data_IF_772330054762
#
_entry.id   IF_772330054762
#
_cell.length_a   1.000
_cell.length_b   1.000
_cell.length_c   1.000
_cell.angle_alpha   90.00
_cell.angle_beta   90.00
_cell.angle_gamma   90.00
#
_symmetry.space_group_name_H-M   'P 1'
#
loop_
_entity.id
_entity.type
_entity.pdbx_description
1 polymer ?
#
# COMPACT_ATOMS: atom_id res chain seq x y z
N UNK A 1 -50.02 19.34 36.50
CA UNK A 1 -49.73 17.55 36.24
C UNK A 1 -50.29 17.38 35.14
N UNK A 2 -51.70 17.61 34.48
CA UNK A 2 -52.15 17.45 33.67
C UNK A 2 -51.71 17.74 32.36
N UNK A 3 -50.96 18.90 32.08
CA UNK A 3 -50.17 19.08 30.89
C UNK A 3 -48.94 18.93 30.57
N UNK A 4 -48.56 18.01 31.68
CA UNK A 4 -47.27 17.08 30.89
C UNK A 4 -47.63 15.58 30.50
N UNK A 5 -48.71 15.31 31.16
CA UNK A 5 -49.39 13.82 30.46
C UNK A 5 -50.17 13.91 28.75
N UNK A 6 -50.58 15.17 29.03
CA UNK A 6 -51.18 15.70 27.41
C UNK A 6 -49.81 15.43 26.67
N UNK A 7 -49.02 16.33 27.19
CA UNK A 7 -47.81 16.62 25.98
C UNK A 7 -47.41 15.49 25.48
N UNK A 8 -47.17 14.47 26.91
CA UNK A 8 -46.62 13.02 26.66
C UNK A 8 -47.30 12.60 25.32
N UNK A 9 -48.83 12.36 26.01
CA UNK A 9 -49.94 11.25 24.57
C UNK A 9 -49.97 11.84 23.27
N UNK A 10 -49.64 13.12 23.03
CA UNK A 10 -49.85 14.10 21.37
C UNK A 10 -48.11 13.94 21.06
N UNK A 11 -47.07 14.20 21.98
CA UNK A 11 -45.63 13.44 21.23
C UNK A 11 -45.90 12.42 20.85
N UNK A 12 -46.21 11.10 21.58
CA UNK A 12 -45.89 9.98 21.00
C UNK A 12 -47.39 9.64 19.81
N UNK A 13 -47.95 10.21 19.93
CA UNK A 13 -49.27 9.86 18.75
C UNK A 13 -48.60 10.42 17.53
N UNK A 14 -47.73 11.78 17.52
CA UNK A 14 -47.15 11.92 16.17
C UNK A 14 -45.84 11.27 15.84
N UNK A 15 -45.42 10.46 16.53
CA UNK A 15 -44.26 10.07 16.27
C UNK A 15 -44.82 8.68 15.53
N UNK A 16 -45.87 8.17 16.48
CA UNK A 16 -46.37 6.74 15.61
C UNK A 16 -46.52 7.27 14.28
N UNK A 17 -47.35 8.40 14.01
CA UNK A 17 -47.67 8.70 12.53
C UNK A 17 -46.44 9.05 12.16
N UNK A 18 -45.26 9.69 12.43
CA UNK A 18 -44.01 10.05 11.22
C UNK A 18 -43.82 9.10 10.57
N UNK A 19 -43.30 9.81 9.33
CA UNK A 19 -42.01 9.27 8.87
C UNK A 19 -40.47 9.57 9.02
N UNK A 20 -39.56 9.32 8.41
CA UNK A 20 -38.29 9.18 9.38
C UNK A 20 -37.91 10.94 8.74
N UNK A 21 -38.65 11.76 8.11
CA UNK A 21 -37.87 13.38 7.88
C UNK A 21 -38.59 14.08 9.22
N UNK A 22 -39.82 13.62 9.19
CA UNK A 22 -40.92 14.05 10.28
C UNK A 22 -40.37 13.77 11.57
N UNK A 23 -39.85 12.17 11.37
CA UNK A 23 -39.18 11.84 12.82
C UNK A 23 -38.32 12.48 13.75
N UNK A 24 -37.36 12.75 12.26
CA UNK A 24 -36.21 14.16 13.08
C UNK A 24 -36.51 15.48 13.42
N UNK A 25 -36.92 15.64 12.51
CA UNK A 25 -37.91 17.75 12.69
C UNK A 25 -38.82 17.36 14.13
N UNK A 26 -38.97 16.43 14.81
CA UNK A 26 -40.28 16.22 16.37
C UNK A 26 -38.73 15.70 17.12
N UNK A 27 -37.84 14.85 16.30
CA UNK A 27 -36.81 15.15 17.85
C UNK A 27 -36.22 16.80 17.77
N UNK A 28 -35.82 17.32 16.65
CA UNK A 28 -35.43 18.70 17.02
C UNK A 28 -36.59 19.73 17.74
N UNK A 29 -37.89 19.56 17.22
CA UNK A 29 -38.81 20.09 17.89
C UNK A 29 -38.96 20.14 19.75
N UNK A 30 -38.76 18.97 19.88
CA UNK A 30 -38.94 18.30 21.38
C UNK A 30 -37.93 18.53 22.42
N UNK A 31 -36.43 17.98 21.31
CA UNK A 31 -35.37 18.09 22.02
C UNK A 31 -34.18 18.23 21.51
N UNK A 32 -34.47 19.18 20.57
CA UNK A 32 -33.32 19.96 20.51
C UNK A 32 -32.99 21.31 21.37
N UNK A 33 -31.80 21.88 21.20
CA UNK A 33 -31.37 22.67 22.10
C UNK A 33 -32.16 24.13 22.43
N UNK A 34 -33.61 24.28 21.64
CA UNK A 34 -34.61 25.45 21.46
C UNK A 34 -36.09 24.15 21.57
N UNK A 35 -35.88 23.29 22.09
CA UNK A 35 -36.50 22.19 21.84
C UNK A 35 -37.89 22.54 22.66
N UNK A 36 -39.35 22.17 22.82
CA UNK A 36 -40.10 22.30 23.79
C UNK A 36 -40.03 21.74 25.12
N UNK A 37 -39.30 20.22 25.57
CA UNK A 37 -39.06 19.62 26.32
C UNK A 37 -37.83 20.12 27.21
N UNK A 38 -36.59 20.58 26.27
CA UNK A 38 -35.62 21.03 26.93
C UNK A 38 -35.53 23.06 27.16
N UNK A 39 -36.61 23.46 27.05
CA UNK A 39 -37.25 24.58 27.30
C UNK A 39 -37.88 24.63 28.43
N UNK A 40 -38.79 23.61 28.87
CA UNK A 40 -39.20 23.17 30.48
C UNK A 40 -38.07 23.24 31.36
N UNK A 41 -37.35 22.20 30.87
CA UNK A 41 -35.86 21.73 31.68
C UNK A 41 -35.41 23.40 32.26
N UNK A 42 -35.02 24.00 31.18
CA UNK A 42 -34.54 25.20 31.29
C UNK A 42 -35.29 26.55 32.46
N UNK A 43 -36.98 25.66 32.46
CA UNK A 43 -37.45 26.86 33.17
C UNK A 43 -37.74 26.71 34.98
N UNK A 44 -37.30 25.35 35.01
CA UNK A 44 -37.10 24.53 36.29
C UNK A 44 -36.58 25.83 37.51
N UNK A 45 -35.66 26.20 36.90
CA UNK A 45 -34.94 27.49 37.64
C UNK A 45 -35.95 28.53 38.23
N UNK A 46 -36.91 28.69 37.60
CA UNK A 46 -38.25 29.79 37.90
C UNK A 46 -39.25 29.37 39.25
N UNK A 47 -39.08 27.85 39.42
CA UNK A 47 -40.10 27.08 40.44
C UNK A 47 -39.73 27.12 41.45
N UNK A 48 -40.46 27.46 42.48
CA UNK A 48 -40.01 27.41 44.23
C UNK A 48 -39.09 26.14 44.59
N UNK A 49 -38.47 26.31 45.52
CA UNK A 49 -37.49 25.13 45.72
C UNK A 49 -37.72 23.97 45.94
N UNK A 50 -38.37 23.89 46.57
CA UNK A 50 -39.87 22.55 46.91
C UNK A 50 -40.52 21.92 46.07
N UNK A 51 -40.60 22.34 44.85
CA UNK A 51 -40.83 21.88 43.52
C UNK A 51 -40.52 21.10 42.04
N UNK A 52 -38.84 22.18 42.38
CA UNK A 52 -38.10 21.48 41.22
C UNK A 52 -37.69 20.39 41.28
N UNK A 53 -37.44 19.56 42.35
CA UNK A 53 -37.07 18.07 42.47
C UNK A 53 -38.19 17.45 41.56
N UNK A 54 -39.21 17.12 41.84
CA UNK A 54 -40.73 16.67 41.39
C UNK A 54 -40.75 17.06 39.45
N UNK A 55 -40.66 18.41 39.72
CA UNK A 55 -40.84 18.41 38.42
C UNK A 55 -39.29 18.57 37.38
N UNK A 56 -38.33 18.38 38.15
CA UNK A 56 -37.07 17.92 36.60
C UNK A 56 -37.10 16.17 36.99
N UNK A 57 -37.39 15.48 37.82
CA UNK A 57 -37.75 14.30 38.06
C UNK A 57 -39.07 13.59 36.69
N UNK A 58 -39.89 14.66 36.61
CA UNK A 58 -41.08 13.92 35.88
C UNK A 58 -40.62 14.54 34.28
N UNK A 59 -40.20 15.68 34.13
CA UNK A 59 -39.45 16.14 32.51
C UNK A 59 -38.62 15.56 32.40
N UNK A 60 -37.05 15.01 33.17
CA UNK A 60 -36.48 13.80 32.71
C UNK A 60 -37.52 12.36 32.18
N UNK A 61 -38.48 11.98 33.19
CA UNK A 61 -39.17 10.76 32.55
C UNK A 61 -39.56 10.94 31.15
N UNK A 62 -40.26 12.35 31.23
CA UNK A 62 -41.14 12.62 29.25
C UNK A 62 -39.78 13.15 28.41
N UNK A 63 -38.87 12.90 28.98
CA UNK A 63 -37.96 13.27 28.02
C UNK A 63 -37.39 11.86 27.62
N UNK A 64 -37.01 11.12 28.20
CA UNK A 64 -36.38 9.36 28.17
C UNK A 64 -37.53 8.82 27.42
N UNK A 65 -38.90 8.90 27.86
CA UNK A 65 -40.11 8.08 27.31
C UNK A 65 -40.09 8.65 25.63
N UNK A 66 -39.64 10.01 25.58
CA UNK A 66 -39.95 10.80 24.61
C UNK A 66 -38.50 10.14 23.38
N UNK A 67 -37.61 9.99 23.92
CA UNK A 67 -36.14 9.77 22.80
C UNK A 67 -36.07 8.02 22.70
N UNK A 68 -36.62 7.70 23.72
CA UNK A 68 -36.97 5.91 23.73
C UNK A 68 -37.72 5.56 22.21
N UNK A 69 -39.20 6.56 22.38
CA UNK A 69 -40.19 6.41 21.27
C UNK A 69 -39.75 6.12 20.05
N UNK A 70 -39.08 7.47 19.93
CA UNK A 70 -38.21 8.50 18.58
C UNK A 70 -37.39 7.38 17.82
N UNK A 71 -36.05 6.34 19.10
CA UNK A 71 -35.63 5.20 18.86
C UNK A 71 -35.97 4.42 17.81
N UNK A 72 -36.91 3.75 18.96
CA UNK A 72 -37.98 2.80 18.32
C UNK A 72 -38.45 2.80 17.47
N UNK A 73 -39.09 3.80 17.04
CA UNK A 73 -39.85 4.13 15.74
C UNK A 73 -38.96 4.04 14.25
N UNK A 74 -37.58 4.93 14.56
CA UNK A 74 -36.31 5.18 14.01
C UNK A 74 -36.38 3.80 13.08
N UNK A 75 -35.32 3.13 13.75
CA UNK A 75 -34.93 1.73 14.03
C UNK A 75 -36.26 1.04 13.22
N UNK A 76 -37.72 0.65 13.32
CA UNK A 76 -38.43 0.29 12.64
C UNK A 76 -38.56 0.68 11.12
N UNK A 77 -38.63 1.79 10.99
CA UNK A 77 -38.42 2.52 9.91
C UNK A 77 -37.40 2.45 8.95
N UNK A 78 -36.33 2.37 9.12
CA UNK A 78 -35.09 2.21 8.81
C UNK A 78 -34.93 0.58 8.33
N UNK A 79 -35.81 -0.57 9.07
CA UNK A 79 -35.51 -2.13 9.02
C UNK A 79 -36.53 -2.17 7.76
N UNK A 80 -38.00 -1.21 7.49
CA UNK A 80 -38.69 -1.15 6.63
C UNK A 80 -38.38 -0.83 5.11
N UNK A 81 -37.84 0.28 5.56
CA UNK A 81 -36.96 0.99 4.16
C UNK A 81 -35.79 0.07 3.53
N UNK A 82 -34.84 -0.70 4.33
CA UNK A 82 -34.06 -1.83 4.28
C UNK A 82 -34.84 -2.83 3.12
N UNK A 83 -35.70 -3.65 3.65
CA UNK A 83 -36.74 -4.41 3.37
C UNK A 83 -37.08 -4.22 2.02
N UNK A 84 -37.82 -2.60 2.00
CA UNK A 84 -38.28 -2.16 0.68
C UNK A 84 -37.02 -2.25 -0.49
N UNK A 85 -36.32 -1.96 -0.28
CA UNK A 85 -34.68 -1.71 -0.80
C UNK A 85 -34.58 -3.48 -1.69
N UNK A 86 -34.24 -4.21 -0.29
CA UNK A 86 -33.74 -5.31 -0.71
C UNK A 86 -35.02 -6.42 -1.59
N UNK A 87 -36.14 -5.94 -1.43
CA UNK A 87 -37.18 -6.57 -2.27
C UNK A 87 -36.96 -5.67 -3.83
N UNK A 88 -36.64 -4.97 -4.06
CA UNK A 88 -36.24 -4.52 -5.32
C UNK A 88 -35.05 -4.70 -6.11
N UNK A 89 -33.80 -4.60 -4.75
CA UNK A 89 -32.72 -4.64 -5.48
C UNK A 89 -32.54 -6.55 -5.83
N UNK A 90 -32.78 -6.34 -8.02
CA UNK A 90 -32.34 -8.05 -8.23
C UNK A 90 -31.03 -7.96 -8.72
N UNK A 91 -30.08 -8.45 -8.44
CA UNK A 91 -29.03 -8.85 -8.94
C UNK A 91 -28.35 -10.05 -9.78
N UNK A 92 -28.75 -9.73 -11.27
CA UNK A 92 -29.00 -11.27 -12.09
C UNK A 92 -27.53 -11.74 -11.86
N UNK A 93 -27.63 -12.82 -11.28
CA UNK A 93 -26.64 -13.88 -10.97
C UNK A 93 -26.04 -14.59 -12.52
N UNK A 94 -27.35 -14.66 -13.36
CA UNK A 94 -26.70 -15.38 -14.60
C UNK A 94 -25.52 -15.16 -15.51
N UNK A 95 -25.58 -13.50 -14.88
CA UNK A 95 -24.56 -12.91 -15.98
C UNK A 95 -23.34 -13.47 -15.89
N UNK A 96 -22.61 -13.78 -16.70
CA UNK A 96 -21.20 -14.69 -16.32
C UNK A 96 -20.20 -13.59 -15.88
N UNK A 97 -19.38 -13.85 -14.93
CA UNK A 97 -18.50 -13.29 -13.93
C UNK A 97 -17.57 -12.62 -15.29
N UNK A 98 -17.24 -11.17 -15.13
CA UNK A 98 -16.51 -10.98 -15.55
C UNK A 98 -14.91 -11.35 -16.10
N UNK A 99 -14.42 -11.82 -16.99
CA UNK A 99 -13.32 -12.52 -16.99
C UNK A 99 -12.29 -11.50 -16.35
N UNK A 100 -11.84 -12.27 -15.76
CA UNK A 100 -10.61 -11.38 -15.21
C UNK A 100 -9.71 -11.40 -15.75
N UNK A 101 -8.96 -10.09 -16.25
CA UNK A 101 -7.71 -10.03 -16.67
C UNK A 101 -6.69 -11.04 -16.19
N UNK A 102 -6.26 -12.06 -17.02
CA UNK A 102 -5.10 -12.77 -16.80
C UNK A 102 -3.95 -11.71 -16.58
N UNK A 103 -2.78 -10.90 -15.58
CA UNK A 103 -2.00 -10.50 -16.15
C UNK A 103 -0.81 -11.50 -16.54
N UNK A 104 0.16 -10.78 -17.33
CA UNK A 104 1.50 -11.57 -18.19
C UNK A 104 2.81 -11.41 -17.42
N UNK A 105 3.46 -12.15 -17.21
CA UNK A 105 4.65 -11.66 -16.38
C UNK A 105 5.38 -11.20 -18.25
N UNK A 106 5.90 -9.97 -17.49
CA UNK A 106 6.57 -9.22 -18.10
C UNK A 106 8.05 -9.33 -18.64
N UNK A 107 8.65 -9.07 -20.49
CA UNK A 107 9.39 -10.01 -20.74
C UNK A 107 10.35 -10.11 -20.66
N UNK A 108 11.24 -8.71 -19.86
CA UNK A 108 12.33 -8.87 -18.94
C UNK A 108 12.64 -9.64 -17.62
N UNK A 109 11.56 -10.03 -17.26
CA UNK A 109 11.55 -10.45 -16.11
C UNK A 109 11.66 -12.06 -16.42
N UNK A 110 10.60 -12.66 -17.49
CA UNK A 110 10.86 -13.96 -18.06
C UNK A 110 12.15 -14.48 -18.55
N UNK A 111 12.93 -13.20 -18.83
CA UNK A 111 14.50 -13.74 -19.50
C UNK A 111 15.47 -13.58 -18.07
N UNK A 112 15.54 -12.73 -17.03
CA UNK A 112 15.75 -12.55 -15.86
C UNK A 112 15.50 -14.29 -15.60
N UNK A 113 14.53 -14.34 -15.50
CA UNK A 113 13.93 -16.15 -14.83
C UNK A 113 14.72 -17.35 -14.81
N UNK A 114 14.98 -17.37 -16.75
CA UNK A 114 15.49 -17.80 -17.54
C UNK A 114 17.15 -18.18 -17.62
N UNK A 115 17.95 -16.59 -17.47
CA UNK A 115 18.77 -17.02 -17.04
C UNK A 115 19.56 -17.25 -15.97
N UNK A 116 19.03 -16.27 -15.08
CA UNK A 116 19.38 -17.29 -13.10
C UNK A 116 19.07 -18.57 -13.43
N UNK A 117 17.89 -19.31 -14.01
CA UNK A 117 17.70 -20.80 -13.91
C UNK A 117 18.78 -21.09 -14.74
N UNK A 118 19.55 -21.62 -15.45
CA UNK A 118 20.36 -21.35 -16.18
C UNK A 118 21.80 -21.03 -15.61
N UNK A 119 21.80 -20.24 -14.78
CA UNK A 119 23.44 -20.19 -14.22
C UNK A 119 22.98 -21.15 -12.53
N UNK A 120 21.98 -21.09 -12.19
CA UNK A 120 21.61 -22.08 -11.31
C UNK A 120 21.84 -23.38 -11.07
N UNK A 121 21.40 -24.39 -12.64
CA UNK A 121 22.30 -25.77 -13.04
C UNK A 121 23.42 -25.35 -13.08
N UNK A 122 24.35 -24.69 -13.43
CA UNK A 122 25.76 -24.31 -13.68
C UNK A 122 26.28 -25.01 -12.20
N UNK A 123 25.12 -24.58 -11.06
CA UNK A 123 26.04 -24.12 -9.74
C UNK A 123 26.43 -23.15 -9.05
N UNK A 124 25.65 -22.03 -9.81
CA UNK A 124 25.76 -20.50 -9.40
C UNK A 124 24.66 -20.54 -8.58
N UNK A 125 24.68 -19.45 -7.19
CA UNK A 125 23.54 -19.08 -6.40
C UNK A 125 23.82 -17.91 -7.05
N UNK A 126 22.16 -17.20 -6.35
CA UNK A 126 22.16 -15.65 -6.92
C UNK A 126 22.09 -14.90 -5.77
N UNK A 127 22.70 -13.85 -6.14
CA UNK A 127 22.90 -12.62 -4.89
C UNK A 127 22.57 -11.54 -5.33
N UNK A 128 21.69 -10.89 -4.14
CA UNK A 128 21.31 -9.76 -4.76
C UNK A 128 21.91 -8.41 -3.77
N UNK A 129 21.30 -7.15 -4.15
CA UNK A 129 22.04 -6.15 -3.62
C UNK A 129 20.94 -4.84 -3.51
N UNK A 130 21.18 -3.52 -2.44
CA UNK A 130 20.63 -2.52 -3.10
C UNK A 130 20.72 -1.66 -4.56
N UNK A 131 19.53 -0.92 -4.89
CA UNK A 131 20.33 -0.18 -5.85
C UNK A 131 21.31 1.35 -5.65
N UNK A 132 21.03 1.84 -4.28
CA UNK A 132 21.29 2.92 -3.79
C UNK A 132 22.86 2.25 -2.67
N UNK A 133 23.90 2.93 -3.67
CA UNK A 133 25.28 2.35 -3.42
C UNK A 133 26.17 3.11 -2.42
N UNK A 134 27.33 3.20 -1.66
CA UNK A 134 28.26 3.93 -1.25
C UNK A 134 28.99 3.89 -2.51
N UNK A 135 29.73 5.12 -2.35
CA UNK A 135 30.80 5.06 -4.09
C UNK A 135 32.20 4.30 -3.69
N UNK A 136 32.29 3.60 -2.57
CA UNK A 136 33.08 2.43 -1.91
C UNK A 136 33.15 1.45 -2.57
N UNK A 137 31.90 0.83 -2.04
CA UNK A 137 30.91 -0.52 -3.50
C UNK A 137 31.23 -0.31 -4.83
N UNK A 138 30.69 0.96 -5.13
CA UNK A 138 30.24 1.05 -6.80
C UNK A 138 31.61 1.87 -7.56
N UNK A 139 32.38 2.29 -6.97
CA UNK A 139 33.75 2.91 -7.44
C UNK A 139 34.88 2.04 -6.54
N UNK A 140 35.31 2.68 -5.58
CA UNK A 140 36.49 2.30 -5.51
C UNK A 140 36.91 1.01 -4.99
N UNK A 141 36.65 0.36 -4.07
CA UNK A 141 36.61 -1.00 -4.33
C UNK A 141 36.89 -2.05 -5.49
N UNK A 142 36.07 -1.45 -6.85
CA UNK A 142 36.31 -1.72 -8.01
C UNK A 142 37.43 -1.35 -8.59
N UNK A 143 38.27 0.05 -8.36
CA UNK A 143 39.53 0.04 -8.86
C UNK A 143 39.26 1.30 -9.82
N UNK A 144 38.47 1.73 -9.47
CA UNK A 144 37.94 3.43 -10.37
C UNK A 144 38.40 4.16 -9.65
N UNK A 145 39.25 5.00 -9.90
CA UNK A 145 39.93 5.68 -9.60
C UNK A 145 38.78 7.07 -9.50
N UNK A 146 38.77 8.21 -8.17
CA UNK A 146 38.06 9.48 -8.24
C UNK A 146 38.03 9.87 -9.99
N UNK A 147 39.42 10.34 -10.10
CA UNK A 147 39.41 11.31 -11.69
C UNK A 147 38.72 10.36 -12.95
N UNK A 148 38.21 8.94 -12.60
CA UNK A 148 37.48 8.17 -13.61
C UNK A 148 36.28 9.17 -14.02
N UNK A 149 36.67 9.34 -15.63
CA UNK A 149 35.07 9.60 -16.52
C UNK A 149 33.68 9.43 -16.19
N UNK A 150 33.82 7.68 -15.46
CA UNK A 150 32.19 7.16 -15.04
C UNK A 150 31.75 7.80 -13.71
N UNK A 151 32.87 8.32 -12.68
CA UNK A 151 32.27 8.69 -12.06
C UNK A 151 31.95 10.39 -11.74
N UNK A 152 32.11 11.06 -12.93
CA UNK A 152 31.04 12.22 -13.45
C UNK A 152 29.75 12.61 -13.25
N UNK A 153 29.45 13.64 -12.38
CA UNK A 153 27.81 13.75 -12.61
C UNK A 153 27.24 13.55 -13.78
N UNK A 154 27.68 13.69 -14.73
CA UNK A 154 26.86 13.90 -16.48
C UNK A 154 27.08 11.90 -16.56
N UNK A 155 27.65 11.28 -15.79
CA UNK A 155 27.28 9.72 -16.25
C UNK A 155 26.74 9.01 -14.46
N UNK A 156 26.52 9.64 -13.75
CA UNK A 156 26.49 8.81 -12.53
C UNK A 156 25.28 9.93 -11.84
N UNK A 157 23.98 9.09 -11.39
CA UNK A 157 23.24 9.41 -10.37
C UNK A 157 23.61 9.73 -9.12
N UNK A 158 23.70 10.94 -8.43
CA UNK A 158 24.44 11.04 -7.19
C UNK A 158 22.81 11.42 -6.56
N UNK A 159 22.74 10.88 -5.82
CA UNK A 159 22.19 11.31 -4.18
C UNK A 159 22.56 12.92 -3.45
N UNK A 160 21.55 13.66 -2.87
CA UNK A 160 22.24 14.65 -2.14
C UNK A 160 23.05 14.20 -0.68
N UNK A 161 24.22 14.84 -0.54
CA UNK A 161 24.95 14.48 0.40
C UNK A 161 24.15 14.41 2.10
N UNK A 162 24.84 13.22 2.69
CA UNK A 162 24.47 13.40 3.67
C UNK A 162 25.28 14.52 4.93
N UNK A 163 24.52 14.37 6.12
CA UNK A 163 25.15 15.57 7.19
C UNK A 163 26.64 15.59 7.45
N UNK A 164 26.99 14.57 6.98
CA UNK A 164 28.65 14.35 6.45
C UNK A 164 29.32 14.62 5.67
N UNK A 165 28.66 14.98 4.53
CA UNK A 165 28.83 15.26 3.38
C UNK A 165 29.43 13.52 2.43
N UNK A 166 28.71 12.60 2.67
CA UNK A 166 29.04 11.75 1.83
C UNK A 166 27.78 11.56 0.61
N UNK A 167 28.01 11.30 -0.40
CA UNK A 167 27.03 10.93 -1.29
C UNK A 167 26.64 9.34 -1.86
N UNK A 168 25.50 9.21 -1.44
CA UNK A 168 25.37 7.90 -2.52
C UNK A 168 24.79 8.02 -3.95
N UNK A 169 25.11 7.12 -4.67
CA UNK A 169 24.88 7.08 -5.75
C UNK A 169 23.98 5.89 -6.20
N UNK A 170 23.05 6.17 -7.59
CA UNK A 170 22.17 5.40 -8.04
C UNK A 170 23.44 4.13 -8.84
N UNK A 171 23.38 2.43 -8.40
CA UNK A 171 24.26 1.88 -8.97
C UNK A 171 24.74 1.73 -10.36
N UNK A 172 25.77 2.10 -10.80
CA UNK A 172 26.05 2.15 -12.50
C UNK A 172 25.94 0.62 -12.94
N UNK A 173 26.10 -0.36 -12.08
CA UNK A 173 26.20 -1.79 -12.24
C UNK A 173 26.29 -2.68 -11.74
N UNK A 174 25.95 -3.89 -11.55
CA UNK A 174 25.43 -4.82 -10.66
C UNK A 174 26.70 -5.20 -9.53
N UNK A 175 28.00 -5.16 -10.16
CA UNK A 175 29.63 -5.34 -9.28
C UNK A 175 29.67 -5.00 -7.77
N UNK A 176 28.40 -4.01 -7.27
CA UNK A 176 28.74 -3.79 -5.85
C UNK A 176 28.20 -4.64 -4.94
N UNK A 177 27.40 -5.53 -5.29
CA UNK A 177 26.68 -6.98 -4.51
C UNK A 177 28.33 -8.03 -4.81
N UNK A 178 29.17 -7.98 -5.61
CA UNK A 178 30.46 -9.08 -5.78
C UNK A 178 30.88 -8.54 -4.27
N UNK A 179 31.23 -6.95 -4.29
CA UNK A 179 31.73 -6.80 -3.27
C UNK A 179 31.23 -7.24 -1.88
N UNK A 180 30.48 -6.90 -1.80
CA UNK A 180 29.47 -7.10 -0.78
C UNK A 180 29.56 -8.40 -0.37
N UNK A 181 29.65 -9.30 -1.09
CA UNK A 181 29.89 -10.83 -0.83
C UNK A 181 31.40 -11.17 -0.71
N UNK A 182 31.95 -10.66 -1.72
CA UNK A 182 33.41 -10.56 -0.93
C UNK A 182 33.82 -10.33 0.84
N UNK A 183 33.32 -9.15 0.93
CA UNK A 183 33.49 -8.53 2.36
C UNK A 183 32.90 -9.89 3.41
N UNK A 184 31.60 -10.39 2.97
CA UNK A 184 31.37 -11.04 3.93
C UNK A 184 31.45 -12.90 4.09
N UNK A 185 31.76 -13.13 2.97
CA UNK A 185 32.07 -14.76 2.58
C UNK A 185 33.55 -14.73 2.21
N UNK A 186 33.86 -16.17 2.29
CA UNK A 186 35.33 -16.39 2.29
C UNK A 186 34.81 -17.33 0.50
N UNK A 187 36.11 -17.76 -0.11
CA UNK A 187 36.10 -18.73 -1.13
C UNK A 187 35.83 -19.68 -0.32
N UNK A 188 35.14 -20.84 -1.27
CA UNK A 188 35.32 -20.65 -3.23
C UNK A 188 33.74 -19.59 -3.06
N UNK A 189 33.59 -18.65 -3.82
CA UNK A 189 32.32 -17.90 -3.68
C UNK A 189 32.02 -18.80 -5.73
N UNK A 190 30.77 -18.45 -6.33
CA UNK A 190 30.04 -18.85 -7.37
C UNK A 190 28.35 -18.29 -7.50
N UNK A 191 28.21 -16.52 -7.75
CA UNK A 191 27.28 -16.05 -7.64
C UNK A 191 27.19 -15.42 -9.33
N UNK A 192 25.87 -15.50 -9.32
CA UNK A 192 24.95 -14.54 -10.52
C UNK A 192 24.52 -13.44 -9.29
N UNK A 193 24.25 -12.17 -10.39
CA UNK A 193 24.02 -11.13 -9.66
C UNK A 193 22.39 -10.05 -10.64
N UNK A 194 21.54 -10.90 -11.18
CA UNK A 194 21.16 -9.38 -11.71
C UNK A 194 20.18 -8.66 -10.91
N UNK A 195 19.73 -8.06 -11.73
CA UNK A 195 19.80 -6.98 -11.54
C UNK A 195 19.48 -4.92 -12.11
N UNK A 196 18.85 -4.15 -11.82
CA UNK A 196 18.73 -2.73 -11.94
C UNK A 196 19.97 -2.39 -11.91
N UNK A 197 20.20 -1.30 -13.31
CA UNK A 197 21.55 -0.50 -12.99
C UNK A 197 21.22 0.96 -13.82
N UNK A 198 21.80 2.32 -13.50
CA UNK A 198 21.71 3.40 -13.66
C UNK A 198 22.77 4.19 -14.31
N UNK A 199 22.63 4.75 -15.21
CA UNK A 199 23.47 6.25 -15.94
C UNK A 199 22.60 7.33 -16.53
N UNK A 200 23.18 8.01 -16.34
CA UNK A 200 22.92 9.65 -16.88
C UNK A 200 23.43 9.86 -18.28
N UNK A 201 22.88 8.69 -18.79
CA UNK A 201 22.58 8.75 -20.81
C UNK A 201 21.74 9.17 -21.25
N UNK A 202 21.65 10.02 -21.75
CA UNK A 202 20.70 10.56 -22.55
C UNK A 202 20.44 11.04 -23.72
N UNK A 203 20.42 10.21 -24.85
CA UNK A 203 20.96 9.65 -26.46
C UNK A 203 19.37 9.14 -26.52
N UNK A 204 19.66 8.69 -28.29
CA UNK A 204 18.09 8.49 -29.01
C UNK A 204 18.15 6.32 -28.45
N UNK A 205 19.43 6.29 -27.85
CA UNK A 205 20.36 4.70 -28.24
C UNK A 205 20.29 4.31 -26.82
N UNK A 206 20.04 5.08 -25.58
CA UNK A 206 20.37 4.87 -24.42
C UNK A 206 19.66 4.74 -23.29
N UNK A 207 19.29 4.39 -22.61
CA UNK A 207 18.23 4.39 -21.32
C UNK A 207 18.58 4.54 -19.70
N UNK A 208 18.31 5.69 -19.20
CA UNK A 208 18.54 5.83 -18.19
C UNK A 208 18.61 4.57 -16.71
N UNK A 209 17.89 3.64 -17.19
CA UNK A 209 17.90 2.47 -16.36
C UNK A 209 17.98 1.63 -17.25
N UNK A 210 18.69 0.29 -16.87
CA UNK A 210 18.71 -0.66 -17.90
C UNK A 210 18.78 -1.82 -17.17
N UNK A 211 18.44 -3.56 -17.66
CA UNK A 211 18.52 -4.56 -16.74
C UNK A 211 20.44 -5.24 -17.15
N UNK A 212 21.21 -5.83 -15.89
CA UNK A 212 22.32 -6.45 -16.41
C UNK A 212 22.61 -7.17 -15.41
N UNK A 213 22.81 -8.43 -15.66
CA UNK A 213 23.36 -10.17 -14.69
C UNK A 213 24.95 -9.82 -14.86
N UNK A 214 25.61 -9.98 -13.67
CA UNK A 214 26.59 -10.32 -13.57
C UNK A 214 27.16 -11.90 -13.38
N UNK A 215 28.15 -12.55 -13.46
CA UNK A 215 28.80 -13.25 -12.58
C UNK A 215 29.99 -13.76 -11.93
N UNK A 216 30.36 -13.98 -11.08
CA UNK A 216 31.48 -14.25 -10.02
C UNK A 216 31.88 -15.13 -9.74
N UNK A 217 33.33 -15.67 -10.26
CA UNK A 217 33.65 -16.68 -9.39
C UNK A 217 35.13 -16.86 -9.10
N UNK A 218 34.99 -17.54 -7.85
CA UNK A 218 36.38 -17.28 -6.88
C UNK A 218 36.69 -18.95 -6.59
N UNK A 219 37.53 -19.09 -6.78
CA UNK A 219 37.95 -20.65 -6.11
C UNK A 219 39.93 -20.70 -6.57
N UNK A 220 40.17 -21.80 -6.42
CA UNK A 220 41.85 -22.16 -6.45
C UNK A 220 42.26 -22.41 -7.94
N UNK A 221 40.86 -23.14 -8.79
CA UNK A 221 40.97 -23.97 -9.80
C UNK A 221 40.82 -22.85 -11.60
N UNK A 222 39.83 -22.00 -10.83
CA UNK A 222 39.06 -21.39 -11.73
C UNK A 222 40.52 -20.39 -12.94
N UNK A 223 39.97 -20.64 -14.21
CA UNK A 223 41.28 -19.63 -15.19
C UNK A 223 40.27 -19.47 -16.39
N UNK A 224 40.58 -18.81 -17.65
CA UNK A 224 40.14 -18.51 -18.78
C UNK A 224 39.48 -19.28 -19.70
N UNK A 225 40.15 -21.18 -19.58
CA UNK A 225 38.93 -21.97 -20.20
C UNK A 225 37.90 -21.86 -19.35
N UNK A 226 37.25 -21.84 -18.41
CA UNK A 226 36.23 -21.94 -17.67
C UNK A 226 35.12 -21.32 -17.64
N UNK A 227 35.90 -19.54 -18.12
CA UNK A 227 35.10 -18.22 -17.96
C UNK A 227 34.76 -18.59 -19.39
N UNK A 228 35.39 -18.67 -20.67
CA UNK A 228 34.92 -19.19 -21.80
C UNK A 228 34.02 -20.24 -22.07
N UNK A 229 34.27 -21.59 -21.32
CA UNK A 229 33.26 -22.23 -21.20
C UNK A 229 32.10 -22.58 -20.80
N UNK A 230 31.72 -21.14 -19.83
CA UNK A 230 30.61 -21.23 -19.00
C UNK A 230 29.58 -20.02 -20.12
N UNK A 231 30.37 -19.45 -20.67
CA UNK A 231 29.47 -18.16 -21.75
C UNK A 231 29.29 -18.92 -23.05
N UNK A 232 30.21 -19.84 -23.33
CA UNK A 232 29.41 -20.94 -24.52
C UNK A 232 28.72 -21.97 -24.09
N UNK A 233 28.57 -22.23 -22.62
CA UNK A 233 27.90 -23.42 -21.83
C UNK A 233 25.98 -22.61 -22.35
N UNK A 234 26.16 -21.20 -21.82
CA UNK A 234 25.18 -19.96 -21.53
C UNK A 234 24.43 -19.96 -22.66
N UNK A 235 25.26 -19.37 -23.38
CA UNK A 235 25.18 -19.32 -25.16
C UNK A 235 24.09 -20.14 -25.95
N UNK A 236 24.54 -21.25 -25.56
CA UNK A 236 24.00 -23.01 -26.09
C UNK A 236 22.64 -23.05 -25.58
N UNK A 237 22.73 -23.07 -24.14
CA UNK A 237 21.37 -23.38 -23.63
C UNK A 237 20.14 -22.29 -23.67
N UNK A 238 20.60 -20.83 -23.72
CA UNK A 238 19.64 -19.52 -23.75
C UNK A 238 19.27 -19.31 -25.09
N UNK A 239 20.26 -19.49 -26.34
CA UNK A 239 19.69 -19.70 -27.71
C UNK A 239 18.85 -21.00 -28.29
N UNK A 240 19.20 -21.71 -27.76
CA UNK A 240 18.86 -23.09 -28.04
C UNK A 240 19.23 -23.19 -28.96
N UNK A 241 20.71 -23.36 -29.51
CA UNK A 241 21.26 -23.60 -30.79
C UNK A 241 22.98 -24.51 -30.54
N UNK A 242 22.94 -25.81 -30.68
CA UNK A 242 24.25 -25.99 -30.54
C UNK A 242 25.52 -25.60 -30.57
N UNK A 243 25.60 -25.19 -31.83
CA UNK A 243 26.81 -24.40 -32.63
C UNK A 243 26.73 -22.89 -33.11
N UNK A 244 26.74 -22.57 -31.66
CA UNK A 244 26.33 -20.91 -31.76
C UNK A 244 28.22 -20.81 -31.69
N UNK A 245 28.98 -20.20 -32.88
CA UNK A 245 30.25 -19.42 -32.79
C UNK A 245 30.92 -18.14 -31.50
N UNK A 246 30.83 -18.44 -30.79
CA UNK A 246 31.24 -17.88 -29.14
C UNK A 246 32.83 -17.55 -29.55
N UNK A 247 33.01 -16.03 -30.19
CA UNK A 247 34.46 -15.38 -30.60
C UNK A 247 35.18 -15.33 -28.69
#
# INVERSE_FOLDING_TARGET
>A
MENLDQLKTDLLAQIDNADLAALEDLRVSALGKSGTITGMVKGIGQLPPEDRRDAGQQLNVLKNAVAEAIDAKKDVLEAAALDASLATDRIDVTLPQRPEETGRIHPISQTIDEMVAIFCEMGFTVAEGPHIESDFNNFTALNIPPEHPARQDHDTFYLPPNEEGERKVLRTHTSPVQIRTMVNEKPPIRIVVPGRTFRADHDATHSPMFHQIEGLVIDEATHMGHLKGCLIEFCRVFFDVDDLPVR
#
